data_IF_786312376223
#
_entry.id   IF_786312376223
#
_cell.length_a   1.000
_cell.length_b   1.000
_cell.length_c   1.000
_cell.angle_alpha   90.00
_cell.angle_beta   90.00
_cell.angle_gamma   90.00
#
_symmetry.space_group_name_H-M   'P 1'
#
loop_
_entity.id
_entity.type
_entity.pdbx_description
1 polymer ?
#
# COMPACT_ATOMS: atom_id res chain seq x y z
N UNK A 1 5.97 49.46 30.88
CA UNK A 1 7.01 49.22 30.49
C UNK A 1 6.34 47.46 29.89
N UNK A 2 6.47 47.20 28.45
CA UNK A 2 5.66 45.91 27.74
C UNK A 2 6.96 44.65 27.97
N UNK A 3 6.26 43.77 29.00
CA UNK A 3 6.81 42.28 28.67
C UNK A 3 6.01 41.48 28.19
N UNK A 4 6.21 41.48 25.96
CA UNK A 4 5.33 40.62 25.55
C UNK A 4 6.37 39.16 25.87
N UNK A 5 5.60 37.91 26.40
CA UNK A 5 5.48 36.34 27.00
C UNK A 5 5.55 35.81 25.31
N UNK A 6 6.47 36.24 24.49
CA UNK A 6 6.93 35.26 23.15
C UNK A 6 6.18 33.84 23.44
N UNK A 7 5.03 34.02 23.01
CA UNK A 7 4.76 32.48 22.83
C UNK A 7 5.95 31.69 22.20
N UNK A 8 6.51 30.43 22.64
CA UNK A 8 7.95 29.44 22.63
C UNK A 8 6.62 28.57 21.07
N UNK A 9 6.45 29.17 20.11
CA UNK A 9 6.13 28.05 19.02
C UNK A 9 6.91 26.89 18.61
N UNK A 10 6.17 25.65 19.19
CA UNK A 10 6.72 24.32 19.17
C UNK A 10 7.18 23.78 17.82
N UNK A 11 7.98 23.84 17.27
CA UNK A 11 8.55 23.72 15.83
C UNK A 11 7.68 22.73 14.69
N UNK A 12 7.16 22.00 15.54
CA UNK A 12 6.45 20.99 14.14
C UNK A 12 5.32 20.38 15.21
N UNK A 13 3.98 20.96 15.40
CA UNK A 13 2.79 20.10 15.89
C UNK A 13 2.03 19.54 14.65
N UNK A 14 1.98 18.08 14.54
CA UNK A 14 1.02 17.24 13.74
C UNK A 14 -0.36 17.66 14.15
N UNK A 15 -1.17 17.86 13.18
CA UNK A 15 -2.38 18.20 13.09
C UNK A 15 -2.97 16.80 11.84
N UNK A 16 -4.21 16.37 12.29
CA UNK A 16 -5.06 14.91 11.53
C UNK A 16 -6.00 16.14 10.58
N UNK A 17 -6.69 15.91 9.69
CA UNK A 17 -7.33 16.46 9.08
C UNK A 17 -8.98 16.60 9.26
N UNK A 18 -9.46 16.25 9.92
CA UNK A 18 -10.71 16.35 11.00
C UNK A 18 -10.42 17.72 11.84
N UNK A 19 -9.32 18.13 12.82
CA UNK A 19 -8.88 18.94 12.79
C UNK A 19 -8.50 20.92 11.86
N UNK A 20 -7.60 20.35 11.22
CA UNK A 20 -7.66 21.24 9.70
C UNK A 20 -9.04 21.72 9.76
N UNK A 21 -10.16 20.46 9.45
CA UNK A 21 -10.93 21.43 9.06
C UNK A 21 -12.06 22.41 10.11
N UNK A 22 -12.11 21.49 11.39
CA UNK A 22 -12.59 22.22 12.60
C UNK A 22 -12.13 23.51 12.43
N UNK A 23 -11.04 23.86 12.40
CA UNK A 23 -10.50 25.06 12.70
C UNK A 23 -11.03 25.77 11.15
N UNK A 24 -10.52 25.55 9.82
CA UNK A 24 -11.47 25.87 8.64
C UNK A 24 -12.87 26.27 9.00
N UNK A 25 -13.64 25.96 9.36
CA UNK A 25 -15.03 25.99 9.32
C UNK A 25 -15.17 27.17 10.35
N UNK A 26 -14.44 26.85 11.77
CA UNK A 26 -14.91 28.11 12.67
C UNK A 26 -14.08 29.43 11.95
N UNK A 27 -12.66 29.57 11.41
CA UNK A 27 -12.39 30.61 10.49
C UNK A 27 -13.01 31.25 9.62
N UNK A 28 -14.17 30.29 9.19
CA UNK A 28 -15.34 31.24 8.05
C UNK A 28 -16.34 31.89 9.20
N UNK A 29 -17.10 31.16 9.94
CA UNK A 29 -17.67 31.89 10.46
C UNK A 29 -17.42 32.95 11.58
N UNK A 30 -16.12 33.39 12.05
CA UNK A 30 -15.34 34.26 12.73
C UNK A 30 -14.37 35.06 11.74
N UNK A 31 -12.75 34.79 12.16
CA UNK A 31 -12.22 35.44 11.41
C UNK A 31 -10.62 33.98 11.29
N UNK A 32 -9.71 34.41 10.49
CA UNK A 32 -8.72 33.91 10.44
C UNK A 32 -7.35 33.55 11.83
N UNK A 33 -7.61 34.88 12.27
CA UNK A 33 -6.77 35.78 13.45
C UNK A 33 -7.94 35.13 14.91
N UNK A 34 -9.31 35.00 14.55
CA UNK A 34 -9.84 34.78 16.07
C UNK A 34 -9.59 32.77 16.20
N UNK A 35 -9.96 32.27 14.89
CA UNK A 35 -9.57 31.25 14.95
C UNK A 35 -8.02 30.64 15.55
N UNK A 36 -7.03 31.42 15.20
CA UNK A 36 -5.71 31.07 15.54
C UNK A 36 -6.08 31.08 16.61
N UNK A 37 -6.07 32.07 17.57
CA UNK A 37 -6.12 32.42 18.76
C UNK A 37 -7.19 31.01 19.59
N UNK A 38 -8.24 30.58 19.25
CA UNK A 38 -8.73 29.94 19.45
C UNK A 38 -8.71 28.87 19.53
N UNK A 39 -7.99 28.19 18.94
CA UNK A 39 -7.30 27.06 18.51
C UNK A 39 -5.47 26.72 18.90
N UNK A 40 -4.80 27.88 18.98
CA UNK A 40 -3.76 28.10 19.64
C UNK A 40 -2.47 27.36 18.40
N UNK A 41 -3.12 27.92 17.01
CA UNK A 41 -2.22 27.26 15.74
C UNK A 41 -1.74 29.08 15.00
N UNK A 42 -0.39 28.47 14.84
CA UNK A 42 0.13 29.59 13.87
C UNK A 42 -1.29 30.30 12.75
N UNK A 43 -1.24 31.49 12.41
CA UNK A 43 -2.40 32.16 11.87
C UNK A 43 -2.05 31.94 10.66
N UNK A 44 -0.93 31.74 10.01
CA UNK A 44 -0.01 31.18 8.70
C UNK A 44 -0.45 29.79 8.27
N UNK A 45 -0.52 28.71 9.00
CA UNK A 45 -1.47 27.75 8.75
C UNK A 45 -2.82 27.56 8.86
N UNK A 46 -3.42 28.76 9.32
CA UNK A 46 -5.13 28.57 9.02
C UNK A 46 -4.97 29.17 7.87
N UNK A 47 -4.31 29.72 7.44
CA UNK A 47 -4.40 30.75 5.54
C UNK A 47 -4.36 29.42 5.31
N UNK A 48 -2.71 28.65 4.91
CA UNK A 48 -2.47 27.38 4.19
C UNK A 48 -3.75 26.48 4.20
N UNK A 49 -4.35 26.11 5.23
CA UNK A 49 -5.48 25.27 5.50
C UNK A 49 -6.80 25.62 4.61
N UNK A 50 -7.38 26.75 4.97
CA UNK A 50 -8.28 27.57 4.25
C UNK A 50 -8.43 27.54 2.31
N UNK A 51 -6.82 27.84 1.86
CA UNK A 51 -6.58 27.75 0.84
C UNK A 51 -6.68 26.26 0.22
N UNK A 52 -6.35 25.35 0.93
CA UNK A 52 -6.83 23.56 0.87
C UNK A 52 -7.88 23.23 0.77
N UNK A 53 -8.57 24.16 1.22
CA UNK A 53 -9.89 23.44 2.36
C UNK A 53 -10.56 21.93 1.45
N UNK A 54 -10.59 22.49 -0.02
CA UNK A 54 -11.71 21.85 -0.88
C UNK A 54 -10.91 20.25 -0.63
N UNK A 55 -9.48 20.83 -1.24
CA UNK A 55 -8.61 19.23 -0.77
C UNK A 55 -8.84 18.33 1.02
N UNK A 56 -8.99 19.37 1.75
CA UNK A 56 -9.01 18.71 2.99
C UNK A 56 -9.91 17.96 3.11
N UNK A 57 -11.20 18.41 2.92
CA UNK A 57 -12.53 17.91 2.87
C UNK A 57 -12.67 16.47 1.94
N UNK A 58 -12.09 16.24 1.06
CA UNK A 58 -12.22 15.04 -0.12
C UNK A 58 -11.23 14.41 0.47
N UNK A 59 -10.04 14.73 1.18
CA UNK A 59 -9.02 13.60 1.83
C UNK A 59 -9.46 13.12 3.32
N UNK A 60 -10.39 14.02 4.18
CA UNK A 60 -11.06 13.58 5.27
C UNK A 60 -12.31 12.79 5.05
N UNK A 61 -13.19 12.71 4.04
CA UNK A 61 -13.65 12.04 4.11
C UNK A 61 -13.27 10.17 3.62
N UNK A 62 -12.15 9.87 2.98
CA UNK A 62 -11.47 8.49 2.52
C UNK A 62 -10.76 8.46 4.42
N UNK A 63 -10.14 9.44 4.95
CA UNK A 63 -8.94 9.00 6.05
C UNK A 63 -9.13 10.19 6.76
N UNK A 64 -9.72 10.56 7.57
CA UNK A 64 -9.99 11.67 8.62
C UNK A 64 -8.85 12.01 9.38
N UNK A 65 -8.38 10.74 10.16
CA UNK A 65 -6.85 10.19 10.75
C UNK A 65 -5.73 11.27 10.41
N UNK A 66 -5.84 10.91 8.61
CA UNK A 66 -4.15 11.67 8.19
C UNK A 66 -3.84 13.01 8.60
N UNK A 67 -2.76 13.11 8.29
CA UNK A 67 -2.26 14.86 8.51
C UNK A 67 -1.83 15.32 7.67
N UNK A 68 -1.39 14.85 6.46
CA UNK A 68 -0.76 15.14 5.43
C UNK A 68 -1.80 14.80 4.00
N UNK A 69 -1.63 16.28 2.62
CA UNK A 69 -2.36 16.12 1.76
C UNK A 69 -1.95 15.01 0.99
N UNK A 70 -2.57 14.47 -0.03
CA UNK A 70 -1.91 13.81 -0.75
C UNK A 70 -0.59 14.45 -1.94
N UNK A 71 0.20 13.77 -1.90
CA UNK A 71 1.50 14.38 -2.70
C UNK A 71 2.25 15.32 -1.64
N UNK A 72 2.13 15.60 -1.00
CA UNK A 72 3.18 16.45 0.38
C UNK A 72 4.30 15.79 0.95
N UNK A 73 4.70 14.44 0.19
CA UNK A 73 5.86 13.62 0.94
C UNK A 73 7.12 14.38 -0.27
N UNK A 74 8.10 13.03 -0.15
CA UNK A 74 9.28 14.01 -0.86
C UNK A 74 9.09 12.87 -2.46
N UNK A 75 9.24 13.86 -3.34
CA UNK A 75 8.89 12.81 -4.80
C UNK A 75 9.82 11.93 -4.97
N UNK A 76 9.38 11.26 -6.44
CA UNK A 76 10.37 10.39 -6.97
C UNK A 76 11.74 10.78 -7.41
N UNK A 77 12.60 9.79 -7.54
CA UNK A 77 14.14 10.62 -7.95
C UNK A 77 14.02 10.94 -9.03
N UNK A 78 13.34 10.36 -10.33
CA UNK A 78 12.67 10.58 -11.40
C UNK A 78 11.61 10.18 -11.65
N UNK A 79 10.73 10.99 -12.23
CA UNK A 79 8.97 10.52 -12.97
C UNK A 79 9.40 9.52 -14.21
N UNK A 80 10.32 9.63 -15.16
CA UNK A 80 11.05 8.98 -16.13
C UNK A 80 11.05 7.83 -15.96
N UNK A 81 12.14 7.73 -14.75
CA UNK A 81 12.81 6.34 -14.18
C UNK A 81 11.53 5.48 -13.67
N UNK A 82 10.75 6.12 -13.12
CA UNK A 82 9.17 5.09 -12.65
C UNK A 82 8.57 4.83 -13.68
N UNK A 83 8.54 5.18 -14.80
CA UNK A 83 7.86 5.13 -15.63
C UNK A 83 8.38 3.85 -16.66
N UNK A 84 9.64 4.45 -16.89
CA UNK A 84 10.81 2.86 -17.30
C UNK A 84 10.78 1.63 -16.78
N UNK A 85 10.45 2.46 -15.70
CA UNK A 85 10.96 0.56 -14.75
C UNK A 85 9.20 0.02 -14.55
N UNK A 86 8.19 0.86 -14.47
CA UNK A 86 6.87 -0.02 -14.69
C UNK A 86 6.65 -0.92 -15.70
N UNK A 87 7.01 -0.36 -16.88
CA UNK A 87 7.04 -0.80 -18.44
C UNK A 87 7.82 -2.01 -18.07
N UNK A 88 9.22 -1.94 -17.79
CA UNK A 88 10.09 -3.27 -17.67
C UNK A 88 9.35 -4.09 -16.84
N UNK A 89 8.40 -3.80 -16.20
CA UNK A 89 8.14 -4.92 -14.62
C UNK A 89 7.17 -5.50 -15.57
N UNK A 90 6.52 -4.83 -15.93
CA UNK A 90 4.62 -5.55 -16.62
C UNK A 90 5.24 -6.20 -17.93
N UNK A 91 6.47 -5.85 -18.64
CA UNK A 91 6.48 -6.90 -19.84
C UNK A 91 7.18 -8.07 -19.31
N UNK A 92 8.08 -7.95 -18.34
CA UNK A 92 8.66 -9.41 -18.29
C UNK A 92 7.30 -10.11 -17.20
N UNK A 93 6.67 -9.67 -16.63
CA UNK A 93 5.45 -10.01 -15.72
C UNK A 93 4.58 -11.11 -17.20
N UNK A 94 4.12 -10.29 -18.06
CA UNK A 94 3.13 -10.69 -19.26
C UNK A 94 3.94 -11.72 -20.22
N UNK A 95 5.42 -11.65 -20.29
CA UNK A 95 6.39 -12.65 -20.40
C UNK A 95 6.21 -14.07 -19.68
N UNK A 96 5.53 -14.26 -18.41
CA UNK A 96 5.55 -14.71 -17.55
C UNK A 96 7.26 -15.54 -17.13
N UNK A 97 8.15 -13.94 -16.98
CA UNK A 97 9.66 -14.51 -16.32
C UNK A 97 9.28 -13.48 -15.19
N UNK A 98 10.23 -14.22 -14.20
CA UNK A 98 10.63 -13.84 -12.58
C UNK A 98 10.97 -12.84 -12.56
N UNK A 99 10.87 -11.77 -12.12
CA UNK A 99 11.31 -10.31 -11.84
C UNK A 99 11.41 -10.49 -10.01
N UNK A 100 12.75 -10.23 -9.86
CA UNK A 100 13.16 -10.23 -8.72
C UNK A 100 13.53 -8.98 -8.08
N UNK A 101 13.45 -8.72 -6.79
CA UNK A 101 13.86 -7.22 -6.15
C UNK A 101 15.45 -7.44 -6.55
N UNK A 102 16.47 -7.82 -6.90
CA UNK A 102 17.72 -7.62 -6.98
C UNK A 102 17.46 -7.52 -8.75
N UNK A 103 17.08 -7.58 -9.39
CA UNK A 103 16.72 -7.61 -10.78
C UNK A 103 16.39 -6.13 -10.88
N UNK A 104 14.97 -5.58 -10.63
CA UNK A 104 14.48 -4.37 -10.13
C UNK A 104 16.07 -3.50 -10.30
N UNK A 105 16.57 -3.72 -8.97
CA UNK A 105 17.44 -2.62 -8.14
C UNK A 105 18.60 -2.55 -9.50
N UNK A 106 18.98 -3.72 -9.61
CA UNK A 106 20.24 -3.74 -11.23
C UNK A 106 19.33 -2.61 -12.33
N UNK A 107 18.47 -3.13 -12.72
CA UNK A 107 17.78 -2.45 -14.30
C UNK A 107 17.28 -0.76 -14.01
N UNK A 108 17.26 -0.55 -12.59
CA UNK A 108 16.82 1.30 -12.36
C UNK A 108 18.35 1.68 -12.37
N UNK A 109 19.05 1.25 -12.27
CA UNK A 109 20.76 1.68 -12.19
C UNK A 109 21.23 1.98 -13.66
N UNK A 110 20.59 1.28 -14.12
CA UNK A 110 20.88 1.33 -15.72
C UNK A 110 19.86 2.00 -16.10
N UNK A 111 18.75 2.05 -16.47
CA UNK A 111 18.02 3.32 -16.60
C UNK A 111 18.40 4.60 -16.14
N UNK A 112 18.49 4.92 -14.96
CA UNK A 112 18.76 6.14 -14.14
C UNK A 112 19.91 6.80 -15.05
N UNK A 113 20.92 6.03 -15.72
CA UNK A 113 22.41 6.91 -16.63
C UNK A 113 21.82 7.30 -17.99
N UNK A 114 20.32 6.48 -18.21
CA UNK A 114 19.83 7.20 -19.74
C UNK A 114 18.88 8.51 -19.76
N UNK A 115 17.96 8.61 -18.08
CA UNK A 115 16.98 9.71 -18.01
C UNK A 115 17.42 10.93 -17.87
N UNK A 116 16.88 11.98 -18.68
CA UNK A 116 17.05 13.25 -18.91
C UNK A 116 17.02 13.88 -17.52
N UNK A 117 15.70 13.78 -16.89
CA UNK A 117 15.85 14.12 -15.29
C UNK A 117 16.11 14.08 -14.22
N UNK A 118 17.33 13.08 -14.73
CA UNK A 118 18.37 12.78 -13.25
C UNK A 118 18.94 13.83 -12.61
N UNK A 119 18.61 13.79 -11.57
CA UNK A 119 19.19 14.94 -10.00
C UNK A 119 20.97 14.17 -10.61
N UNK A 120 21.81 15.32 -10.24
CA UNK A 120 23.00 15.32 -10.08
C UNK A 120 23.73 14.41 -8.95
N UNK A 121 23.04 14.20 -8.18
CA UNK A 121 22.69 12.91 -7.13
C UNK A 121 22.79 11.59 -7.59
N UNK A 122 23.48 10.69 -7.27
CA UNK A 122 24.42 9.16 -7.39
C UNK A 122 23.02 8.89 -6.78
N UNK A 123 22.40 8.19 -8.13
CA UNK A 123 21.01 7.16 -7.90
C UNK A 123 21.49 5.36 -6.63
N UNK A 124 21.31 5.39 -5.68
CA UNK A 124 21.87 4.15 -5.21
C UNK A 124 21.16 2.71 -5.45
N UNK A 125 19.70 3.04 -5.73
CA UNK A 125 18.78 2.16 -5.52
C UNK A 125 18.52 1.27 -4.34
N UNK A 126 18.29 2.43 -3.66
CA UNK A 126 18.33 1.32 -1.79
C UNK A 126 17.39 0.66 -2.20
N UNK A 127 17.24 0.11 -0.72
CA UNK A 127 15.95 -0.80 -0.72
C UNK A 127 15.06 -0.21 -0.25
N UNK A 128 14.85 0.79 0.38
CA UNK A 128 13.66 1.56 0.66
C UNK A 128 12.83 2.30 -0.49
N UNK A 129 14.02 3.14 -1.54
CA UNK A 129 13.74 3.11 -2.62
C UNK A 129 12.73 2.01 -3.25
N UNK A 130 13.03 0.90 -3.14
CA UNK A 130 12.58 -0.23 -3.70
C UNK A 130 11.29 -0.74 -3.60
N UNK A 131 11.01 -0.61 -1.99
CA UNK A 131 10.25 -0.93 -1.56
C UNK A 131 8.95 0.56 -1.74
N UNK A 132 9.15 1.86 -2.15
CA UNK A 132 8.27 2.59 -2.45
C UNK A 132 7.79 2.47 -3.97
N UNK A 133 8.99 1.96 -4.76
CA UNK A 133 8.53 1.86 -6.37
C UNK A 133 7.49 0.73 -6.28
N UNK A 134 7.63 -0.05 -5.32
CA UNK A 134 6.76 -1.56 -5.38
C UNK A 134 5.06 -1.11 -5.21
N UNK A 135 4.98 -0.50 -4.16
CA UNK A 135 4.24 -0.54 -3.48
C UNK A 135 3.49 0.95 -4.20
N UNK A 136 4.47 2.08 -4.76
CA UNK A 136 3.31 2.72 -5.53
C UNK A 136 2.80 2.31 -6.57
N UNK A 137 3.79 1.52 -7.31
CA UNK A 137 2.90 0.50 -8.21
C UNK A 137 2.05 -0.19 -7.97
N UNK A 138 1.59 -0.70 -6.79
CA UNK A 138 0.74 -1.63 -6.48
C UNK A 138 1.34 -3.27 -7.12
N UNK A 139 2.82 -3.46 -7.28
CA UNK A 139 3.64 -4.61 -7.35
C UNK A 139 3.73 -5.36 -6.12
N UNK A 140 2.91 -6.26 -5.89
CA UNK A 140 3.18 -7.19 -4.98
C UNK A 140 4.44 -8.56 -5.45
N UNK A 141 5.37 -8.77 -3.86
CA UNK A 141 6.34 -9.55 -4.57
C UNK A 141 5.34 -10.88 -3.68
N UNK A 142 4.97 -11.59 -4.95
CA UNK A 142 4.35 -12.71 -4.74
C UNK A 142 5.14 -13.61 -4.60
N UNK A 143 5.72 -14.68 -3.38
CA UNK A 143 6.30 -15.74 -2.98
C UNK A 143 5.20 -16.69 -4.16
N UNK A 144 5.17 -17.35 -5.29
CA UNK A 144 4.94 -18.34 -5.53
C UNK A 144 4.32 -19.86 -4.92
N UNK A 145 3.38 -19.33 -4.49
CA UNK A 145 2.67 -20.73 -3.61
C UNK A 145 2.14 -21.24 -4.75
N UNK A 146 3.10 -22.63 -4.67
CA UNK A 146 2.74 -23.96 -5.31
C UNK A 146 2.71 -23.29 -7.03
N UNK A 147 3.44 -24.35 -7.75
CA UNK A 147 3.07 -24.45 -9.54
C UNK A 147 1.69 -24.59 -9.31
N UNK A 148 0.64 -24.50 -9.77
CA UNK A 148 -0.55 -24.90 -10.38
C UNK A 148 -0.66 -26.07 -10.89
N UNK A 149 -1.28 -27.20 -10.38
CA UNK A 149 -0.58 -29.03 -11.08
C UNK A 149 -0.72 -28.50 -12.39
N UNK A 150 0.12 -28.92 -13.11
CA UNK A 150 0.28 -28.82 -14.77
C UNK A 150 -0.73 -29.93 -15.13
N UNK A 151 -1.75 -28.66 -16.18
CA UNK A 151 -2.37 -29.25 -17.49
C UNK A 151 -3.34 -30.61 -17.39
N UNK A 152 -5.19 -30.27 -17.41
CA UNK A 152 -5.83 -30.52 -16.98
C UNK A 152 -5.73 -32.15 -17.34
N UNK A 153 -5.18 -32.84 -18.12
CA UNK A 153 -5.44 -34.04 -18.71
C UNK A 153 -4.01 -35.02 -17.24
N UNK A 154 -2.72 -34.17 -16.68
CA UNK A 154 -2.43 -34.55 -15.79
C UNK A 154 -3.17 -34.54 -14.31
N UNK A 155 -3.85 -33.93 -14.24
CA UNK A 155 -5.35 -34.38 -13.42
C UNK A 155 -5.86 -35.06 -13.30
N UNK A 156 -6.45 -35.69 -14.34
CA UNK A 156 -7.13 -36.95 -14.47
C UNK A 156 -6.87 -37.72 -14.36
N UNK A 157 -5.49 -37.89 -14.88
CA UNK A 157 -5.20 -39.68 -14.68
C UNK A 157 -4.17 -39.41 -13.24
N UNK A 158 -4.21 -37.98 -12.11
CA UNK A 158 -4.06 -38.77 -10.62
C UNK A 158 -5.74 -38.93 -10.19
N UNK A 159 -6.51 -38.23 -10.57
CA UNK A 159 -7.94 -38.62 -9.96
C UNK A 159 -8.03 -39.93 -10.33
N UNK A 160 -7.91 -40.49 -11.55
CA UNK A 160 -8.05 -41.98 -11.50
C UNK A 160 -7.24 -42.82 -10.74
N UNK A 161 -5.68 -42.22 -10.57
CA UNK A 161 -5.33 -43.61 -9.55
C UNK A 161 -5.63 -42.93 -8.09
N UNK A 162 -5.99 -41.96 -7.84
CA UNK A 162 -7.05 -41.65 -6.60
C UNK A 162 -7.88 -42.44 -6.09
N UNK A 163 -8.96 -42.58 -7.39
CA UNK A 163 -9.95 -43.48 -7.05
C UNK A 163 -9.92 -44.66 -6.97
N UNK A 164 -9.07 -45.44 -7.97
CA UNK A 164 -8.57 -46.75 -8.02
C UNK A 164 -7.93 -47.17 -6.62
N UNK A 165 -7.21 -46.01 -5.81
CA UNK A 165 -6.32 -46.42 -4.32
C UNK A 165 -7.68 -46.26 -3.42
N UNK A 166 -8.58 -45.61 -3.75
CA UNK A 166 -9.71 -45.46 -2.91
C UNK A 166 -10.57 -46.73 -2.65
N UNK A 167 -10.83 -47.17 -4.26
CA UNK A 167 -11.81 -48.77 -4.24
C UNK A 167 -11.08 -49.70 -3.63
N UNK A 168 -9.73 -49.43 -3.60
CA UNK A 168 -8.47 -50.99 -3.73
C UNK A 168 -8.33 -50.89 -2.17
N UNK A 169 -8.44 -49.54 -1.26
CA UNK A 169 -8.59 -49.25 0.46
C UNK A 169 -9.75 -49.96 1.11
N UNK A 170 -10.93 -49.61 0.17
CA UNK A 170 -12.29 -49.78 0.64
C UNK A 170 -12.38 -51.48 0.70
N UNK A 171 -11.98 -51.86 -0.63
CA UNK A 171 -12.15 -53.75 -1.39
C UNK A 171 -11.07 -54.53 0.14
N UNK A 172 -9.82 -53.61 0.55
CA UNK A 172 -8.68 -54.99 1.41
C UNK A 172 -8.81 -54.11 2.46
N UNK A 173 -9.75 -53.39 3.07
CA UNK A 173 -9.95 -52.82 4.22
C UNK A 173 -11.24 -53.23 4.32
N UNK A 174 -11.49 -54.46 5.04
CA UNK A 174 -13.00 -54.46 5.28
C UNK A 174 -13.49 -53.60 6.53
N UNK A 175 -13.99 -52.59 6.59
CA UNK A 175 -14.25 -51.71 7.30
C UNK A 175 -15.36 -52.32 8.10
N UNK A 176 -15.34 -52.75 9.29
CA UNK A 176 -16.57 -53.31 10.41
C UNK A 176 -17.81 -52.41 10.12
N UNK A 177 -18.91 -52.84 9.58
CA UNK A 177 -20.02 -52.45 9.84
C UNK A 177 -20.36 -52.35 11.34
N UNK A 178 -20.37 -50.80 11.57
CA UNK A 178 -20.64 -50.40 13.16
C UNK A 178 -22.17 -51.01 13.01
N UNK A 179 -22.36 -52.54 13.65
CA UNK A 179 -23.61 -53.01 14.09
C UNK A 179 -24.39 -51.81 14.52
N UNK A 180 -25.30 -51.54 13.93
CA UNK A 180 -26.58 -50.69 14.02
C UNK A 180 -27.24 -51.42 15.22
N UNK A 181 -27.66 -51.46 16.30
CA UNK A 181 -27.89 -51.37 17.86
C UNK A 181 -29.25 -51.65 17.92
N UNK A 182 -30.20 -52.49 17.17
CA UNK A 182 -31.79 -52.54 16.98
C UNK A 182 -32.05 -52.14 18.58
N UNK A 183 -32.86 -51.07 19.10
CA UNK A 183 -33.68 -50.94 19.84
C UNK A 183 -35.11 -51.77 19.51
N UNK A 184 -35.75 -52.29 20.06
CA UNK A 184 -36.52 -53.20 20.03
C UNK A 184 -37.00 -53.12 21.68
N UNK A 185 -38.04 -52.25 21.97
CA UNK A 185 -38.46 -52.05 23.39
C UNK A 185 -39.75 -53.33 22.91
N UNK A 186 -39.85 -54.20 24.11
CA UNK A 186 -40.73 -54.74 24.76
C UNK A 186 -40.39 -55.54 25.99
#
# INVERSE_FOLDING_TARGET
MINQHGSVQCRNKKYDLKFKLAVVNYAEQNSGEAAARHFSVDPKRVREWRKNKTALQRLSEVDSKRARLRGGGRKTASEELEVNMWEWVIGKRLRHERVTRKMIRAKAKEIFTTVSDSSDERFSASAGWLDRFLHRNNFTCRRRTTVAQKDAKEFTEKLVKFVRFSSWMTETMKTPEKGIIDHSDG
#
